data_IF_855564307582
#
_entry.id   IF_855564307582
#
_cell.length_a   1.000
_cell.length_b   1.000
_cell.length_c   1.000
_cell.angle_alpha   90.00
_cell.angle_beta   90.00
_cell.angle_gamma   90.00
#
_symmetry.space_group_name_H-M   'P 1'
#
loop_
_entity.id
_entity.type
_entity.pdbx_description
1 polymer ?
#
# COMPACT_ATOMS: atom_id res chain seq x y z
N UNK A 1 -11.59 -17.85 6.96
CA UNK A 1 -11.32 -16.79 8.22
C UNK A 1 -10.33 -17.04 9.06
N UNK A 2 -10.40 -18.11 10.10
CA UNK A 2 -9.27 -18.36 10.95
C UNK A 2 -7.84 -18.27 10.10
N UNK A 3 -7.73 -19.08 8.70
CA UNK A 3 -6.43 -18.52 8.17
C UNK A 3 -6.07 -17.21 8.19
N UNK A 4 -6.90 -16.34 7.61
CA UNK A 4 -6.88 -14.79 7.57
C UNK A 4 -6.74 -14.10 8.66
N UNK A 5 -6.77 -15.19 10.13
CA UNK A 5 -6.84 -13.82 11.47
C UNK A 5 -5.44 -14.13 11.80
N UNK A 6 -5.26 -15.06 11.93
CA UNK A 6 -3.72 -16.20 11.97
C UNK A 6 -2.40 -15.10 11.50
N UNK A 7 -2.98 -14.44 10.12
CA UNK A 7 -2.00 -14.13 9.39
C UNK A 7 -1.99 -12.46 9.81
N UNK A 8 -2.98 -11.79 10.14
CA UNK A 8 -2.85 -10.20 10.67
C UNK A 8 -2.38 -10.37 12.20
N UNK A 9 -2.78 -11.54 12.94
CA UNK A 9 -1.16 -11.60 13.85
C UNK A 9 -0.34 -11.42 13.66
N UNK A 10 0.10 -12.56 12.94
CA UNK A 10 1.32 -12.35 12.36
C UNK A 10 2.23 -10.95 12.00
N UNK A 11 1.49 -10.15 11.14
CA UNK A 11 2.02 -9.11 10.60
C UNK A 11 1.87 -8.25 11.66
N UNK A 12 1.54 -8.05 12.92
CA UNK A 12 1.56 -7.37 13.99
C UNK A 12 2.68 -7.29 14.82
N UNK A 13 3.16 -9.14 14.70
CA UNK A 13 4.25 -8.76 15.12
C UNK A 13 5.12 -8.75 14.31
N UNK A 14 5.23 -8.97 13.21
CA UNK A 14 6.22 -8.23 12.95
C UNK A 14 6.69 -7.00 12.20
N UNK A 15 5.34 -6.21 12.55
CA UNK A 15 5.51 -4.75 12.47
C UNK A 15 6.42 -4.39 14.27
N UNK A 16 5.93 -5.24 15.02
CA UNK A 16 6.60 -5.17 16.19
C UNK A 16 8.08 -5.33 16.33
N UNK A 17 8.41 -6.53 15.35
CA UNK A 17 10.14 -6.70 15.46
C UNK A 17 10.83 -5.86 14.58
N UNK A 18 9.66 -5.24 13.30
CA UNK A 18 10.85 -4.41 12.48
C UNK A 18 10.88 -2.60 13.47
N UNK A 19 9.58 -2.29 14.48
CA UNK A 19 10.47 -1.15 15.23
C UNK A 19 11.66 -1.27 16.31
N UNK A 20 11.27 -2.38 17.06
CA UNK A 20 12.86 -3.16 17.77
C UNK A 20 14.25 -3.06 17.05
N UNK A 21 14.33 -3.25 15.79
CA UNK A 21 15.02 -3.36 14.69
C UNK A 21 16.08 -2.31 14.91
N UNK A 22 14.87 -1.01 14.48
CA UNK A 22 14.98 0.48 13.75
C UNK A 22 15.08 0.11 12.12
N UNK A 23 13.77 -0.64 11.79
CA UNK A 23 13.50 -0.37 10.38
C UNK A 23 12.52 0.27 10.38
N UNK A 24 12.84 1.38 9.41
CA UNK A 24 12.00 2.91 9.03
C UNK A 24 11.18 2.47 8.47
N UNK A 25 10.85 1.93 7.26
CA UNK A 25 10.27 1.26 6.26
C UNK A 25 9.56 0.19 6.40
N UNK A 26 8.52 0.04 5.99
CA UNK A 26 7.57 -1.44 5.82
C UNK A 26 7.08 -1.40 4.93
N UNK A 27 6.85 -2.39 3.77
CA UNK A 27 5.48 -1.93 3.10
C UNK A 27 4.82 -3.72 3.38
N UNK A 28 3.47 -3.65 3.44
CA UNK A 28 2.42 -4.98 3.97
C UNK A 28 1.70 -4.89 2.77
N UNK A 29 1.55 -5.82 1.69
CA UNK A 29 0.95 -6.29 0.48
C UNK A 29 -0.23 -7.52 1.25
N UNK A 30 -1.22 -6.83 1.37
CA UNK A 30 -2.33 -7.36 2.06
C UNK A 30 -3.56 -8.12 1.11
N UNK A 31 -3.65 -6.81 -0.44
CA UNK A 31 -4.10 -7.12 -1.63
C UNK A 31 -4.15 -6.70 -2.36
N UNK A 32 -3.49 -7.77 -3.63
CA UNK A 32 -3.19 -7.66 -5.18
C UNK A 32 -4.63 -7.14 -5.77
N UNK A 33 -4.56 -6.34 -6.94
CA UNK A 33 -5.20 -5.67 -7.37
C UNK A 33 -6.40 -7.07 -8.33
N UNK A 34 -5.02 -8.11 -8.35
CA UNK A 34 -6.00 -8.89 -9.59
C UNK A 34 -7.01 -9.93 -8.60
N UNK A 35 -6.88 -9.81 -6.80
CA UNK A 35 -7.78 -10.25 -6.05
C UNK A 35 -9.11 -10.19 -6.04
N UNK A 36 -9.06 -8.71 -6.34
CA UNK A 36 -10.25 -7.93 -6.31
C UNK A 36 -11.32 -8.63 -7.51
N UNK A 37 -11.17 -9.12 -8.51
CA UNK A 37 -11.76 -9.95 -9.33
C UNK A 37 -12.36 -11.51 -8.87
N UNK A 38 -12.11 -12.22 -7.59
CA UNK A 38 -12.87 -13.31 -7.05
C UNK A 38 -14.05 -12.84 -7.26
N UNK A 39 -14.56 -14.00 -7.01
CA UNK A 39 -16.11 -13.89 -6.08
C UNK A 39 -16.41 -13.22 -4.88
N UNK A 40 -17.46 -12.64 -5.06
CA UNK A 40 -17.67 -11.47 -3.54
C UNK A 40 -18.04 -12.33 -2.30
N UNK A 41 -18.62 -13.49 -2.41
CA UNK A 41 -18.13 -14.27 -1.51
C UNK A 41 -17.19 -15.41 -0.90
N UNK A 42 -16.06 -14.86 -1.64
CA UNK A 42 -14.47 -15.20 -1.27
C UNK A 42 -14.15 -13.53 -0.50
N UNK A 43 -14.58 -12.30 -0.54
CA UNK A 43 -13.32 -10.96 -0.81
C UNK A 43 -14.78 -10.80 0.65
N UNK A 44 -16.18 -10.93 0.56
CA UNK A 44 -16.57 -10.24 2.12
C UNK A 44 -16.25 -10.95 3.31
N UNK A 45 -15.90 -11.67 3.86
CA UNK A 45 -14.98 -12.36 4.90
C UNK A 45 -13.27 -11.80 4.95
N UNK A 46 -13.04 -11.77 3.65
CA UNK A 46 -12.05 -10.79 3.90
C UNK A 46 -11.29 -9.56 4.14
N UNK A 47 -12.71 -8.98 3.75
CA UNK A 47 -12.86 -6.99 3.81
C UNK A 47 -13.22 -7.23 5.57
N UNK A 48 -14.15 -8.26 5.91
CA UNK A 48 -14.28 -8.07 7.24
C UNK A 48 -12.81 -7.98 8.10
N UNK A 49 -11.85 -9.63 8.20
CA UNK A 49 -10.97 -9.46 8.55
C UNK A 49 -9.91 -8.32 8.83
N UNK A 50 -9.55 -7.69 7.25
CA UNK A 50 -8.81 -6.34 6.99
C UNK A 50 -9.30 -5.30 8.36
N UNK A 51 -10.66 -4.97 8.05
CA UNK A 51 -11.61 -4.16 8.44
C UNK A 51 -10.97 -3.95 10.33
N UNK A 52 -11.33 -5.43 11.34
CA UNK A 52 -11.24 -5.60 12.84
C UNK A 52 -8.98 -5.34 12.74
N UNK A 53 -8.42 -5.69 11.61
CA UNK A 53 -7.00 -5.54 11.91
C UNK A 53 -7.09 -3.87 11.39
N UNK A 54 -7.58 -3.10 10.89
CA UNK A 54 -7.38 -2.07 10.94
C UNK A 54 -8.00 -1.00 11.94
N UNK A 55 -9.70 -1.51 12.45
CA UNK A 55 -9.96 -1.26 13.93
C UNK A 55 -8.82 -0.65 15.22
N UNK A 56 -8.35 -2.83 15.02
CA UNK A 56 -7.31 -2.90 16.32
C UNK A 56 -5.89 -2.06 16.16
N UNK A 57 -5.33 -1.61 14.64
CA UNK A 57 -4.49 -0.61 14.54
C UNK A 57 -4.74 0.74 15.05
N UNK A 58 -6.11 1.13 15.17
CA UNK A 58 -6.16 2.36 15.40
C UNK A 58 -5.89 2.97 17.02
N UNK A 59 -6.02 1.51 17.89
CA UNK A 59 -5.36 1.91 19.33
C UNK A 59 -4.53 0.83 19.89
N UNK A 60 -3.81 0.14 18.74
CA UNK A 60 -2.53 -0.76 19.46
C UNK A 60 -1.92 0.49 18.79
N UNK A 61 -0.63 0.19 20.39
CA UNK A 61 0.78 0.77 20.47
C UNK A 61 1.58 0.37 19.67
N UNK A 62 1.74 -0.82 19.36
CA UNK A 62 2.58 -1.62 18.26
C UNK A 62 2.78 -0.68 17.05
N UNK A 63 1.82 0.09 16.78
CA UNK A 63 2.42 1.37 15.27
C UNK A 63 2.34 2.27 15.88
N UNK A 64 2.57 2.96 17.11
CA UNK A 64 2.82 4.16 17.91
C UNK A 64 3.83 5.53 16.96
N UNK A 65 4.82 4.55 16.75
CA UNK A 65 6.14 4.99 16.05
C UNK A 65 5.52 4.92 14.29
N UNK A 66 4.69 4.80 13.97
CA UNK A 66 4.34 4.24 12.57
C UNK A 66 2.93 5.95 11.90
N UNK A 67 3.76 6.35 11.09
CA UNK A 67 2.89 7.31 9.93
C UNK A 67 2.19 5.55 8.94
N UNK A 68 1.00 5.47 9.30
CA UNK A 68 0.03 4.70 7.91
C UNK A 68 -0.24 5.43 6.82
N UNK A 69 -0.03 4.61 5.96
CA UNK A 69 0.23 5.37 4.34
C UNK A 69 -0.67 3.85 3.53
N UNK A 70 -1.69 4.32 2.82
CA UNK A 70 -2.14 2.81 1.93
C UNK A 70 -2.15 3.39 0.82
N UNK A 71 -1.50 2.46 -0.47
CA UNK A 71 -1.54 2.51 -1.72
C UNK A 71 -2.35 1.39 -2.64
N UNK A 72 -2.45 1.83 -3.81
CA UNK A 72 -3.25 0.65 -4.46
C UNK A 72 -4.62 1.55 -4.92
N UNK A 73 -5.20 0.62 -5.13
CA UNK A 73 -7.16 0.96 -5.63
C UNK A 73 -7.99 0.84 -4.24
N UNK A 74 -7.81 1.67 -3.79
CA UNK A 74 -8.51 1.49 -2.40
C UNK A 74 -10.01 2.19 -2.62
N UNK A 75 -10.31 2.82 -3.34
CA UNK A 75 -11.64 3.19 -3.89
C UNK A 75 -12.45 2.05 -4.81
N UNK A 76 -11.91 1.23 -4.89
CA UNK A 76 -12.91 -0.31 -5.23
C UNK A 76 -12.71 -1.22 -4.42
N UNK A 77 -12.60 -0.66 -2.81
CA UNK A 77 -13.51 -1.56 -1.61
C UNK A 77 -14.44 -0.61 -0.96
N UNK A 78 -14.74 -1.98 -0.06
CA UNK A 78 -16.41 -1.58 0.35
C UNK A 78 -16.53 -0.29 1.18
N UNK A 79 -17.20 0.91 1.26
CA UNK A 79 -17.43 1.50 1.72
C UNK A 79 -16.63 1.64 3.32
N UNK A 80 -17.58 0.63 4.09
CA UNK A 80 -17.10 0.48 5.19
C UNK A 80 -15.53 1.13 6.04
N UNK A 81 -14.79 -0.21 4.79
CA UNK A 81 -12.85 -0.47 4.74
C UNK A 81 -12.44 0.80 4.38
N UNK A 82 -12.96 1.63 3.49
CA UNK A 82 -12.35 3.01 3.21
C UNK A 82 -12.93 3.81 4.20
N UNK A 83 -14.00 4.28 5.02
CA UNK A 83 -14.33 4.67 6.18
C UNK A 83 -13.25 4.37 6.91
N UNK A 84 -12.76 3.24 7.93
CA UNK A 84 -11.55 2.60 8.52
C UNK A 84 -10.91 2.79 8.14
N UNK A 85 -9.77 3.17 6.98
CA UNK A 85 -8.61 3.55 6.41
C UNK A 85 -8.64 5.04 6.40
N UNK A 86 -9.45 5.99 6.13
CA UNK A 86 -9.63 7.20 6.15
C UNK A 86 -9.74 8.05 7.79
N UNK A 87 -10.09 7.15 9.00
CA UNK A 87 -9.95 6.90 10.43
C UNK A 87 -8.15 7.04 10.62
N UNK A 88 -7.95 6.04 10.25
CA UNK A 88 -6.53 5.53 10.30
C UNK A 88 -5.28 6.46 9.98
N UNK A 89 -5.80 6.87 8.66
CA UNK A 89 -4.98 8.30 7.90
C UNK A 89 -4.42 9.26 8.65
N UNK A 90 -6.24 9.92 9.53
CA UNK A 90 -5.95 10.70 10.29
C UNK A 90 -5.68 10.56 11.65
N UNK A 91 -5.83 9.56 12.15
CA UNK A 91 -5.29 9.33 13.56
C UNK A 91 -3.45 8.67 13.46
N UNK A 92 -3.39 7.62 12.59
CA UNK A 92 -1.77 7.53 12.58
C UNK A 92 -1.26 8.33 11.74
N UNK A 93 -0.97 9.36 11.11
CA UNK A 93 -0.11 10.20 10.53
C UNK A 93 1.26 10.55 10.38
N UNK A 94 1.17 10.67 11.81
CA UNK A 94 2.49 11.70 12.50
C UNK A 94 3.61 10.60 12.68
N UNK A 95 4.09 9.55 12.54
CA UNK A 95 4.65 8.99 13.10
C UNK A 95 5.98 9.26 12.58
N UNK A 96 7.28 8.44 13.24
CA UNK A 96 8.41 8.87 12.25
C UNK A 96 8.91 8.23 11.17
N UNK A 97 8.09 6.66 11.56
CA UNK A 97 8.59 5.39 10.80
C UNK A 97 7.19 5.21 9.59
N UNK A 98 7.48 4.48 8.86
CA UNK A 98 6.36 4.38 7.65
C UNK A 98 6.07 3.25 7.51
N UNK A 99 4.66 2.74 8.04
CA UNK A 99 4.22 1.45 7.35
C UNK A 99 3.26 1.62 6.42
N UNK A 100 3.55 1.01 4.90
CA UNK A 100 2.62 1.01 3.78
C UNK A 100 2.21 0.26 3.86
N UNK A 101 0.53 0.48 3.88
CA UNK A 101 -0.56 -1.03 3.55
C UNK A 101 -0.79 -1.17 1.89
N UNK A 102 -0.26 -2.34 1.32
CA UNK A 102 -0.78 -1.91 -0.32
C UNK A 102 -2.09 -2.78 -0.14
N UNK A 103 -3.22 -2.28 -0.81
CA UNK A 103 -4.77 -2.87 -0.65
C UNK A 103 -5.20 -2.23 -2.30
N UNK A 104 -5.51 -3.70 -2.75
CA UNK A 104 -5.64 -3.06 -4.41
C UNK A 104 -4.35 -3.44 -5.80
N UNK A 105 -3.23 -3.21 -5.32
CA UNK A 105 -2.08 -2.75 -5.62
C UNK A 105 -1.53 -3.89 -6.60
N UNK A 106 -1.13 -3.39 -7.54
CA UNK A 106 -0.09 -3.80 -8.91
C UNK A 106 0.24 -3.02 -9.37
N UNK A 107 1.66 -3.86 -9.64
CA UNK A 107 2.81 -2.74 -9.92
C UNK A 107 2.71 -2.08 -11.19
N UNK A 108 2.09 -3.22 -12.28
CA UNK A 108 1.94 -2.34 -13.34
C UNK A 108 0.43 -1.06 -13.57
N UNK A 109 -0.10 -1.36 -12.64
CA UNK A 109 -1.58 -0.31 -12.46
C UNK A 109 -0.82 0.86 -11.82
N UNK A 110 0.35 0.71 -10.98
CA UNK A 110 1.10 1.71 -10.50
C UNK A 110 1.58 2.72 -11.82
N UNK A 111 2.47 2.23 -12.51
CA UNK A 111 3.55 2.25 -13.49
C UNK A 111 2.28 2.77 -14.52
N UNK A 112 1.07 2.26 -15.01
CA UNK A 112 0.38 3.00 -15.85
C UNK A 112 -0.03 4.45 -15.30
N UNK A 113 -0.71 4.22 -14.00
CA UNK A 113 -1.08 5.73 -13.07
C UNK A 113 -0.36 6.60 -12.82
N UNK A 114 1.04 5.96 -13.05
CA UNK A 114 2.30 7.13 -13.03
C UNK A 114 2.55 7.91 -14.46
N UNK A 115 2.75 7.30 -15.72
CA UNK A 115 2.69 7.60 -17.03
C UNK A 115 1.51 8.17 -16.85
N UNK A 116 0.51 8.22 -16.59
CA UNK A 116 -0.86 8.40 -16.88
C UNK A 116 -0.93 10.46 -16.17
N UNK A 117 -0.37 10.26 -14.97
CA UNK A 117 0.16 11.55 -14.40
C UNK A 117 0.92 12.16 -15.03
N UNK A 118 2.27 11.77 -15.32
CA UNK A 118 3.01 12.60 -15.71
C UNK A 118 2.61 13.78 -16.99
N UNK A 119 1.93 13.06 -17.72
CA UNK A 119 1.35 13.01 -19.23
C UNK A 119 -0.10 14.54 -18.58
N UNK A 120 -0.84 13.89 -17.70
CA UNK A 120 -1.56 14.90 -17.23
C UNK A 120 -1.04 16.28 -16.76
N UNK A 121 0.55 16.26 -16.00
CA UNK A 121 1.14 17.14 -15.71
C UNK A 121 1.49 17.85 -16.73
N UNK A 122 2.75 17.26 -17.03
CA UNK A 122 2.93 17.87 -18.78
C UNK A 122 2.23 18.95 -19.60
N UNK A 123 0.90 18.35 -19.64
CA UNK A 123 -0.22 18.96 -20.35
C UNK A 123 -1.12 20.05 -19.48
N UNK A 124 -0.78 19.98 -18.22
CA UNK A 124 -1.16 21.27 -17.72
C UNK A 124 -0.21 22.47 -17.46
N UNK A 125 0.67 22.05 -17.45
CA UNK A 125 1.66 23.36 -17.30
C UNK A 125 2.20 23.47 -18.97
N UNK A 126 1.88 23.30 -19.92
CA UNK A 126 2.04 23.69 -21.32
C UNK A 126 2.71 23.39 -22.07
N UNK A 127 3.14 22.34 -21.63
CA UNK A 127 4.40 22.04 -22.25
C UNK A 127 4.56 21.32 -23.86
N UNK A 128 5.64 21.11 -24.49
CA UNK A 128 5.22 20.25 -26.01
C UNK A 128 5.05 18.81 -25.29
N UNK A 129 4.38 17.84 -25.90
CA UNK A 129 4.63 16.44 -26.01
C UNK A 129 5.97 15.58 -26.46
N UNK A 130 6.31 16.34 -27.29
CA UNK A 130 7.78 15.60 -27.88
C UNK A 130 9.04 16.14 -27.08
N UNK A 131 8.85 17.40 -26.60
CA UNK A 131 9.73 17.68 -25.54
C UNK A 131 9.66 16.40 -24.10
N UNK A 132 8.87 16.46 -23.87
CA UNK A 132 8.35 15.10 -22.80
C UNK A 132 8.94 14.03 -23.00
N UNK A 133 9.11 13.16 -24.55
CA UNK A 133 9.09 12.42 -24.93
C UNK A 133 10.51 12.53 -24.80
N UNK A 134 11.60 13.02 -24.76
CA UNK A 134 12.49 13.23 -25.20
C UNK A 134 13.69 13.49 -23.78
N UNK A 135 12.97 13.76 -23.01
CA UNK A 135 13.40 14.59 -21.49
C UNK A 135 12.75 13.73 -20.51
N UNK A 136 11.95 12.70 -20.64
CA UNK A 136 11.46 12.24 -19.12
C UNK A 136 12.59 11.32 -18.59
N UNK A 137 12.64 11.23 -17.71
CA UNK A 137 13.76 10.67 -16.48
C UNK A 137 12.71 9.57 -15.44
N UNK A 138 13.84 9.03 -14.99
CA UNK A 138 13.09 7.78 -13.88
C UNK A 138 12.68 8.75 -12.76
N UNK A 139 13.33 9.65 -12.41
CA UNK A 139 13.21 10.72 -11.33
C UNK A 139 11.82 11.41 -11.43
N UNK A 140 11.58 11.38 -12.56
CA UNK A 140 10.07 12.42 -12.83
C UNK A 140 8.70 10.80 -13.00
N UNK A 141 9.43 10.03 -13.10
CA UNK A 141 8.52 9.04 -13.05
C UNK A 141 8.42 8.27 -11.90
N UNK A 142 9.29 8.33 -10.47
CA UNK A 142 9.05 8.16 -9.43
C UNK A 142 8.05 9.16 -8.80
N UNK A 143 7.82 10.26 -8.86
CA UNK A 143 7.27 11.00 -8.12
C UNK A 143 5.97 10.80 -8.68
N UNK A 144 5.31 10.31 -9.87
CA UNK A 144 4.13 10.15 -9.99
C UNK A 144 3.66 8.94 -9.35
N UNK A 145 4.85 7.70 -8.67
CA UNK A 145 4.45 6.55 -7.86
C UNK A 145 3.73 6.71 -6.69
N UNK A 146 2.83 5.46 -6.60
CA UNK A 146 1.83 6.03 -4.87
C UNK A 146 3.07 6.36 -3.93
N UNK A 147 3.84 6.20 -3.59
CA UNK A 147 4.81 6.38 -2.44
C UNK A 147 6.28 7.08 -2.91
N UNK A 148 6.26 7.52 -3.50
CA UNK A 148 7.56 8.02 -4.03
C UNK A 148 8.73 8.84 -3.02
N UNK A 149 8.44 8.66 -2.16
CA UNK A 149 8.97 8.92 -0.79
C UNK A 149 10.21 7.58 -0.12
N UNK A 150 9.13 6.90 -0.34
CA UNK A 150 9.30 5.32 0.05
C UNK A 150 10.96 4.55 -0.63
N UNK A 151 11.93 4.90 0.12
CA UNK A 151 13.15 4.06 -0.35
C UNK A 151 12.96 2.51 -1.40
N UNK A 152 13.95 2.12 -1.95
CA UNK A 152 13.75 1.08 -2.49
C UNK A 152 13.61 -0.06 -1.77
N UNK A 153 13.44 -0.95 -1.81
CA UNK A 153 13.27 -2.51 -1.08
C UNK A 153 14.43 -3.07 -1.29
N UNK A 154 14.69 -3.75 -0.03
CA UNK A 154 16.00 -3.88 0.46
C UNK A 154 15.79 -5.74 0.69
N UNK A 155 14.65 -6.13 1.52
CA UNK A 155 14.40 -7.35 1.70
C UNK A 155 13.23 -7.44 1.43
N UNK A 156 12.46 -8.43 1.14
CA UNK A 156 11.07 -9.06 0.84
C UNK A 156 11.52 -10.21 1.42
N UNK A 157 10.28 -10.24 2.35
CA UNK A 157 9.97 -11.93 2.98
C UNK A 157 8.26 -12.59 2.15
N UNK A 158 8.47 -13.78 2.16
CA UNK A 158 7.26 -14.30 1.53
C UNK A 158 7.26 -15.33 2.03
N UNK A 159 6.20 -15.74 3.03
CA UNK A 159 5.57 -16.69 4.20
C UNK A 159 5.47 -18.18 3.18
N UNK A 160 5.08 -17.91 2.25
CA UNK A 160 4.83 -19.01 1.28
C UNK A 160 5.11 -20.10 1.03
N UNK A 161 6.60 -20.08 0.62
CA UNK A 161 7.48 -21.14 0.31
C UNK A 161 8.02 -20.73 -0.93
N UNK A 162 6.96 -19.82 -2.18
CA UNK A 162 7.59 -19.75 -3.62
C UNK A 162 7.93 -18.13 -3.34
N UNK A 163 9.30 -18.25 -4.65
CA UNK A 163 9.91 -17.43 -5.04
C UNK A 163 9.40 -16.16 -6.01
N UNK A 164 8.45 -16.13 -6.47
CA UNK A 164 7.69 -15.57 -7.59
C UNK A 164 7.57 -14.03 -6.58
N UNK A 165 7.24 -13.19 -7.39
CA UNK A 165 6.56 -11.98 -7.28
C UNK A 165 5.25 -12.21 -7.82
N UNK A 166 3.97 -11.60 -7.04
CA UNK A 166 2.84 -11.48 -7.38
C UNK A 166 2.32 -9.96 -8.23
N UNK A 167 1.82 -10.07 -9.30
CA UNK A 167 1.03 -8.61 -9.55
C UNK A 167 2.18 -7.97 -10.90
#
# INVERSE_FOLDING_TARGET
>A
EVSYKIGMTRLKECIGWCDEVGIDFITSWLLSRENLSRPQEELEPYFQVLNELFEELLIDDVVDNFKIEFIGSTDLLPDFLQETIKQLKEVRGGGQKTLTVALGYGGRQEILDAIKGLIDQNRNDHNDFDELLENVTDEQLRQHLYSPETPDIDLIIRTSGESRLSG
#
